data_IF_393646686463
#
_entry.id   IF_393646686463
#
_cell.length_a   1.000
_cell.length_b   1.000
_cell.length_c   1.000
_cell.angle_alpha   90.00
_cell.angle_beta   90.00
_cell.angle_gamma   90.00
#
_symmetry.space_group_name_H-M   'P 1'
#
loop_
_entity.id
_entity.type
_entity.pdbx_description
1 polymer ?
#
# COMPACT_ATOMS: atom_id res chain seq x y z
N UNK A 1 -16.59 2.65 6.19
CA UNK A 1 -17.49 1.20 5.29
C UNK A 1 -16.81 0.63 5.68
N UNK A 2 -17.94 -1.00 5.27
CA UNK A 2 -16.94 -2.39 5.51
C UNK A 2 -16.73 -3.45 4.62
N UNK A 3 -16.05 -3.48 4.55
CA UNK A 3 -15.14 -4.48 3.45
C UNK A 3 -15.37 -6.17 3.24
N UNK A 4 -15.45 -6.37 5.13
CA UNK A 4 -15.97 -7.69 5.07
C UNK A 4 -15.00 -8.55 4.32
N UNK A 5 -15.91 -9.67 3.41
CA UNK A 5 -15.48 -10.66 2.57
C UNK A 5 -15.34 -10.08 0.59
N UNK A 6 -14.80 -8.95 0.92
CA UNK A 6 -14.60 -8.46 -0.46
C UNK A 6 -13.36 -9.30 -1.16
N UNK A 7 -13.10 -9.40 -2.45
CA UNK A 7 -12.18 -9.54 -2.87
C UNK A 7 -11.67 -8.32 -3.47
N UNK A 8 -10.22 -7.62 -3.59
CA UNK A 8 -9.55 -6.91 -4.27
C UNK A 8 -8.42 -7.31 -4.65
N UNK A 9 -8.62 -7.31 -6.18
CA UNK A 9 -6.76 -7.72 -6.82
C UNK A 9 -6.66 -9.29 -6.69
N UNK A 10 -7.65 -9.77 -6.28
CA UNK A 10 -7.50 -11.39 -6.09
C UNK A 10 -7.35 -11.56 -4.59
N UNK A 11 -7.16 -10.53 -3.77
CA UNK A 11 -6.80 -10.92 -2.22
C UNK A 11 -7.99 -10.88 -1.17
N UNK A 12 -8.18 -11.80 -1.00
CA UNK A 12 -9.75 -11.66 0.62
C UNK A 12 -9.32 -10.71 1.55
N UNK A 13 -10.32 -9.67 1.86
CA UNK A 13 -9.57 -8.73 2.60
C UNK A 13 -9.68 -9.17 4.08
N UNK A 14 -10.46 -10.20 4.31
CA UNK A 14 -10.72 -10.89 5.65
C UNK A 14 -9.86 -11.67 5.86
N UNK A 15 -9.12 -12.23 5.43
CA UNK A 15 -7.94 -12.93 5.76
C UNK A 15 -6.39 -12.27 5.45
N UNK A 16 -6.72 -10.73 5.60
CA UNK A 16 -5.17 -9.62 5.50
C UNK A 16 -4.42 -9.76 7.05
N UNK A 17 -3.48 -10.15 6.96
CA UNK A 17 -2.17 -10.18 7.84
C UNK A 17 -2.38 -9.19 8.89
N UNK A 18 -2.15 -8.93 10.36
CA UNK A 18 -2.38 -7.86 11.06
C UNK A 18 -0.63 -7.73 11.47
N UNK A 19 -0.03 -6.83 11.66
CA UNK A 19 1.07 -6.75 12.60
C UNK A 19 0.99 -5.71 13.18
N UNK A 20 1.89 -6.22 14.70
CA UNK A 20 1.73 -5.06 15.84
C UNK A 20 3.06 -4.48 15.12
N UNK A 21 3.06 -3.03 15.82
CA UNK A 21 4.32 -1.84 16.12
C UNK A 21 5.41 -2.90 16.14
N UNK A 22 5.57 -3.55 17.01
CA UNK A 22 6.77 -4.05 17.83
C UNK A 22 7.47 -5.12 16.10
N UNK A 23 6.20 -5.78 16.03
CA UNK A 23 6.68 -6.97 14.57
C UNK A 23 6.69 -5.85 13.39
N UNK A 24 6.38 -5.03 12.96
CA UNK A 24 6.48 -3.53 12.10
C UNK A 24 7.93 -3.32 12.02
N UNK A 25 8.25 -2.98 13.63
CA UNK A 25 9.77 -2.48 13.53
C UNK A 25 10.48 -3.39 13.45
N UNK A 26 10.33 -4.50 13.75
CA UNK A 26 11.85 -5.41 13.34
C UNK A 26 11.85 -5.76 12.02
N UNK A 27 10.98 -6.59 11.74
CA UNK A 27 10.60 -6.35 9.74
C UNK A 27 11.75 -4.65 8.98
N UNK A 28 10.99 -4.11 9.72
CA UNK A 28 11.85 -2.67 8.78
C UNK A 28 13.56 -2.71 8.79
N UNK A 29 13.68 -3.59 10.25
CA UNK A 29 15.13 -3.11 10.39
C UNK A 29 15.86 -4.22 9.56
N UNK A 30 14.94 -5.27 9.74
CA UNK A 30 15.54 -6.83 8.77
C UNK A 30 15.43 -5.93 7.00
N UNK A 31 14.53 -5.89 6.65
CA UNK A 31 14.28 -5.14 5.49
C UNK A 31 15.32 -4.28 5.22
N UNK A 32 15.83 -3.22 5.49
CA UNK A 32 16.40 -1.78 5.70
C UNK A 32 18.12 -2.91 5.68
N UNK A 33 18.62 -3.66 6.46
CA UNK A 33 19.76 -4.78 6.20
C UNK A 33 19.65 -5.49 4.92
N UNK A 34 18.34 -5.55 3.99
CA UNK A 34 18.32 -6.27 2.71
C UNK A 34 17.71 -7.67 3.02
N UNK A 35 16.75 -7.87 3.74
CA UNK A 35 16.32 -9.20 4.37
C UNK A 35 15.15 -8.99 2.88
N UNK A 36 15.05 -9.70 2.45
CA UNK A 36 14.25 -9.95 1.35
C UNK A 36 12.29 -10.12 1.74
N UNK A 37 12.61 -11.32 2.60
CA UNK A 37 11.25 -11.84 2.68
C UNK A 37 11.16 -11.18 4.41
N UNK A 38 11.55 -10.22 5.08
CA UNK A 38 11.57 -9.08 6.34
C UNK A 38 10.34 -7.86 4.96
N UNK A 39 10.64 -7.43 3.71
CA UNK A 39 10.38 -6.85 3.35
C UNK A 39 8.92 -7.06 3.03
N UNK A 40 8.75 -8.08 1.95
CA UNK A 40 7.78 -8.95 1.67
C UNK A 40 6.87 -9.16 2.59
N UNK A 41 7.31 -9.59 3.85
CA UNK A 41 6.11 -9.93 5.09
C UNK A 41 5.34 -8.51 5.58
N UNK A 42 6.72 -7.26 4.96
CA UNK A 42 5.70 -5.99 6.08
C UNK A 42 5.10 -5.41 5.01
N UNK A 43 4.97 -5.56 3.57
CA UNK A 43 4.32 -5.34 2.45
C UNK A 43 3.21 -5.84 3.10
N UNK A 44 3.08 -7.73 2.98
CA UNK A 44 1.64 -8.37 3.26
C UNK A 44 1.20 -7.75 4.79
N UNK A 45 1.88 -7.58 5.50
CA UNK A 45 1.16 -6.81 6.46
C UNK A 45 0.72 -5.60 6.76
N UNK A 46 0.76 -4.80 5.64
CA UNK A 46 0.31 -3.81 5.92
C UNK A 46 -0.40 -3.45 5.01
N UNK A 47 -1.19 -4.41 3.96
CA UNK A 47 -2.44 -4.28 3.03
C UNK A 47 -3.94 -4.03 3.87
N UNK A 48 -4.11 -3.88 5.12
CA UNK A 48 -5.04 -3.58 5.24
C UNK A 48 -5.46 -1.90 5.67
N UNK A 49 -3.74 -1.40 6.45
CA UNK A 49 -3.72 0.25 5.42
C UNK A 49 -4.12 0.82 4.25
N UNK A 50 -3.64 0.25 3.47
CA UNK A 50 -3.64 0.24 2.23
C UNK A 50 -5.50 0.48 1.97
N UNK A 51 -6.12 -0.36 1.93
CA UNK A 51 -7.57 -0.38 2.36
C UNK A 51 -8.32 0.41 2.96
N UNK A 52 -8.09 1.05 3.77
CA UNK A 52 -8.37 1.96 4.99
C UNK A 52 -8.28 3.23 4.49
N UNK A 53 -6.88 3.97 3.39
CA UNK A 53 -7.06 4.29 2.74
C UNK A 53 -7.09 4.65 1.40
N UNK A 54 -7.97 3.66 0.85
CA UNK A 54 -8.68 3.33 -0.55
C UNK A 54 -9.98 3.68 0.10
N UNK A 55 -10.40 3.39 1.13
CA UNK A 55 -12.28 3.82 1.34
C UNK A 55 -12.09 5.23 1.42
N UNK A 56 -11.24 5.54 1.32
CA UNK A 56 -11.60 7.58 1.93
C UNK A 56 -11.71 7.79 0.50
N UNK A 57 -11.27 7.28 -0.61
CA UNK A 57 -11.28 7.23 -1.79
C UNK A 57 -13.05 6.78 -2.68
N UNK A 58 -13.51 6.17 -2.34
CA UNK A 58 -14.92 5.42 -2.90
C UNK A 58 -15.99 6.33 -3.36
N UNK A 59 -16.22 6.07 -4.41
CA UNK A 59 -17.29 7.27 -4.83
C UNK A 59 -16.74 7.98 -5.91
N UNK A 60 -15.90 8.06 -5.95
CA UNK A 60 -15.01 8.54 -6.91
C UNK A 60 -14.54 8.58 -8.67
N UNK A 61 -15.74 7.77 -8.63
CA UNK A 61 -15.67 6.73 -9.96
C UNK A 61 -14.59 5.91 -10.53
N UNK A 62 -13.53 5.76 -9.86
CA UNK A 62 -12.48 4.84 -9.88
C UNK A 62 -12.72 3.36 -9.66
N UNK A 63 -12.12 2.32 -9.80
CA UNK A 63 -12.18 0.90 -9.64
C UNK A 63 -11.91 0.72 -8.28
N UNK A 64 -12.04 0.26 -7.01
CA UNK A 64 -11.21 0.10 -5.94
C UNK A 64 -10.24 -1.07 -6.45
N UNK A 65 -9.58 -1.71 -7.50
CA UNK A 65 -8.49 -2.44 -7.61
C UNK A 65 -7.40 -1.47 -8.35
N UNK A 66 -7.86 -0.52 -8.91
CA UNK A 66 -6.82 0.60 -9.21
C UNK A 66 -6.39 1.64 -7.97
N UNK A 67 -7.38 1.94 -7.53
CA UNK A 67 -6.63 2.53 -6.25
C UNK A 67 -5.83 1.97 -5.11
N UNK A 68 -6.33 0.38 -5.19
CA UNK A 68 -5.58 -0.21 -3.92
C UNK A 68 -4.06 -0.22 -4.54
N UNK A 69 -4.09 -1.31 -5.93
CA UNK A 69 -2.72 -1.21 -6.68
C UNK A 69 -2.09 -0.01 -6.53
N UNK A 70 -2.34 1.22 -7.02
CA UNK A 70 -1.63 2.28 -6.74
C UNK A 70 -1.14 2.74 -5.26
N UNK A 71 -2.33 2.30 -4.51
CA UNK A 71 -1.98 2.02 -3.04
C UNK A 71 -0.35 1.70 -2.77
N UNK A 72 -0.93 0.75 -3.06
CA UNK A 72 0.37 -0.37 -2.80
C UNK A 72 1.61 0.25 -3.20
N UNK A 73 1.76 0.87 -4.12
CA UNK A 73 2.87 2.11 -4.75
C UNK A 73 3.20 2.55 -3.76
N UNK A 74 2.28 3.04 -2.80
CA UNK A 74 2.79 4.02 -1.82
C UNK A 74 3.42 3.32 -0.58
N UNK A 75 2.77 2.18 -0.32
CA UNK A 75 3.18 1.33 0.70
C UNK A 75 4.72 0.96 0.52
N UNK A 76 4.99 0.19 -0.62
CA UNK A 76 6.32 0.46 -0.68
C UNK A 76 7.51 1.19 -1.21
N UNK A 77 6.97 2.60 -1.23
CA UNK A 77 7.96 3.16 -1.22
C UNK A 77 8.03 3.95 0.19
N UNK A 78 6.99 3.87 1.10
CA UNK A 78 7.01 3.85 2.63
C UNK A 78 7.93 3.05 3.41
N UNK A 79 7.48 2.06 2.84
CA UNK A 79 8.83 0.65 3.45
C UNK A 79 9.82 1.08 3.16
N UNK A 80 9.75 1.16 1.73
CA UNK A 80 11.54 1.12 1.24
C UNK A 80 12.18 2.96 1.66
N UNK A 81 11.83 3.90 2.51
CA UNK A 81 12.21 5.01 2.62
C UNK A 81 11.77 5.41 4.52
N UNK A 82 10.95 4.35 4.76
CA UNK A 82 11.09 4.76 6.42
C UNK A 82 12.44 4.08 7.08
N UNK A 83 12.71 5.47 7.97
CA UNK A 83 13.98 5.24 8.60
C UNK A 83 13.37 4.10 10.49
N UNK A 84 13.41 3.22 10.77
CA UNK A 84 12.96 2.67 11.95
C UNK A 84 13.39 3.12 12.89
N UNK A 85 14.50 3.85 12.86
CA UNK A 85 14.87 3.94 13.95
C UNK A 85 14.90 5.21 14.61
N UNK A 86 13.52 5.92 13.91
CA UNK A 86 12.53 7.51 14.50
C UNK A 86 11.47 7.00 15.24
N UNK A 87 11.60 7.60 16.05
CA UNK A 87 10.45 7.61 17.38
C UNK A 87 9.16 8.00 17.03
N UNK A 88 8.10 6.91 15.62
CA UNK A 88 7.27 7.71 15.11
C UNK A 88 6.58 6.08 14.54
N UNK A 89 5.41 5.73 14.37
CA UNK A 89 4.92 5.09 13.79
C UNK A 89 4.91 4.77 12.28
N UNK A 90 5.46 3.61 11.78
CA UNK A 90 5.38 3.38 10.84
C UNK A 90 4.12 3.82 9.32
N UNK A 91 2.85 3.74 10.20
CA UNK A 91 1.45 4.36 10.04
C UNK A 91 1.68 5.59 9.78
N UNK A 92 2.44 6.48 10.65
CA UNK A 92 2.00 7.97 10.43
C UNK A 92 2.69 8.39 9.27
N UNK A 93 4.08 7.73 8.67
CA UNK A 93 4.67 7.29 7.99
C UNK A 93 4.31 7.08 6.51
N UNK A 94 3.50 6.41 6.53
CA UNK A 94 3.15 5.19 5.41
C UNK A 94 1.99 6.27 4.66
N UNK A 95 0.71 6.38 5.78
CA UNK A 95 -0.49 6.96 5.12
C UNK A 95 -0.82 8.40 4.34
N UNK A 96 0.39 9.39 4.57
CA UNK A 96 0.62 10.50 3.59
C UNK A 96 1.08 9.71 2.24
N UNK A 97 1.98 8.84 2.20
CA UNK A 97 3.01 8.16 1.10
C UNK A 97 1.61 7.59 0.03
N UNK A 98 1.09 6.66 0.92
CA UNK A 98 -0.31 5.79 0.28
C UNK A 98 -1.21 7.38 -0.42
N UNK A 99 -1.52 8.19 0.41
CA UNK A 99 -2.69 8.88 -0.31
C UNK A 99 -1.84 9.72 -1.16
N UNK A 100 -0.51 10.35 -1.03
CA UNK A 100 0.02 10.57 -2.18
C UNK A 100 -0.09 9.91 -3.35
N UNK A 101 0.29 9.00 -3.44
CA UNK A 101 0.18 8.27 -4.69
C UNK A 101 -1.15 8.33 -5.79
N UNK A 102 -2.25 7.86 -4.59
CA UNK A 102 -3.23 8.25 -5.32
C UNK A 102 -3.86 8.98 -5.59
N UNK A 103 -3.51 9.89 -4.89
CA UNK A 103 -3.93 11.63 -5.29
C UNK A 103 -2.88 11.93 -6.62
N UNK A 104 -2.39 11.48 -6.92
CA UNK A 104 -1.01 11.45 -7.98
C UNK A 104 -1.84 10.43 -9.06
N UNK A 105 -2.30 9.69 -8.74
CA UNK A 105 -2.75 8.69 -9.95
C UNK A 105 -4.29 9.50 -10.39
N UNK A 106 -4.89 9.82 -9.54
CA UNK A 106 -6.88 10.49 -9.95
C UNK A 106 -6.36 11.35 -10.53
N UNK A 107 -5.41 12.61 -10.34
CA UNK A 107 -5.30 13.61 -11.36
C UNK A 107 -4.66 13.70 -12.59
N UNK A 108 -3.65 12.28 -12.78
CA UNK A 108 -2.89 12.37 -13.62
C UNK A 108 -4.11 10.91 -14.49
N UNK A 109 -5.17 10.86 -14.09
CA UNK A 109 -5.85 10.30 -15.04
C UNK A 109 -6.42 10.79 -16.16
N UNK A 110 -6.55 12.38 -16.18
CA UNK A 110 -7.04 12.88 -16.95
C UNK A 110 -5.72 13.12 -18.31
N UNK A 111 -4.73 12.86 -18.02
CA UNK A 111 -3.87 13.01 -18.81
C UNK A 111 -2.39 11.97 -19.10
N UNK A 112 -2.98 11.01 -18.65
CA UNK A 112 -2.19 9.45 -18.73
C UNK A 112 -2.95 8.37 -19.62
N UNK A 113 -2.22 7.61 -20.39
CA UNK A 113 -2.82 6.63 -21.08
C UNK A 113 -3.31 5.51 -20.04
N UNK A 114 -3.82 4.59 -20.80
CA UNK A 114 -3.67 3.23 -20.80
C UNK A 114 -2.77 2.55 -20.03
N UNK A 115 -1.88 3.03 -21.29
CA UNK A 115 -0.45 1.71 -20.99
C UNK A 115 0.39 2.47 -19.96
N UNK A 116 0.18 3.31 -19.39
CA UNK A 116 0.85 3.94 -18.61
C UNK A 116 0.14 3.46 -16.78
N UNK A 117 -1.36 3.34 -16.64
CA UNK A 117 -1.84 2.62 -15.91
C UNK A 117 -1.50 0.99 -15.52
N UNK A 118 -1.47 0.32 -17.28
CA UNK A 118 -0.86 -1.20 -17.15
C UNK A 118 0.67 -1.46 -16.89
N UNK A 119 1.29 -0.54 -16.94
CA UNK A 119 2.62 -0.36 -16.07
C UNK A 119 2.71 -0.51 -14.66
N UNK A 120 2.03 0.38 -14.49
CA UNK A 120 1.59 0.58 -12.45
C UNK A 120 1.41 -1.14 -12.35
N UNK A 121 0.14 -1.85 -12.81
CA UNK A 121 -0.33 -3.13 -12.78
C UNK A 121 0.81 -4.04 -12.58
N UNK A 122 1.97 -4.04 -13.57
CA UNK A 122 2.85 -4.80 -14.01
C UNK A 122 3.73 -4.91 -12.87
N UNK A 123 3.74 -3.30 -12.38
CA UNK A 123 5.04 -2.82 -11.45
C UNK A 123 4.78 -3.90 -9.55
N UNK A 124 3.00 -3.86 -9.69
CA UNK A 124 2.66 -4.57 -8.76
C UNK A 124 2.95 -5.95 -8.45
N UNK A 125 2.61 -6.54 -9.53
CA UNK A 125 2.65 -8.16 -10.04
C UNK A 125 4.20 -8.95 -9.86
N UNK A 126 5.14 -8.03 -9.60
CA UNK A 126 6.72 -7.83 -9.18
C UNK A 126 6.85 -8.39 -7.84
#
# INVERSE_FOLDING_TARGET
MYYGKVEICGINTAKLPVLTEKEKTELLKLAKNGDKNAREKMINGNLRLVLSVVQKFSGRGEPPDDLFQVGCIGLIKAIDNFDPSLDVRFSTYGVPMIIGEIKRFLRGLKLKTVSETLSLKIFLQK
#
